data_IF_788920553497
#
_entry.id   IF_788920553497
#
_cell.length_a   1.000
_cell.length_b   1.000
_cell.length_c   1.000
_cell.angle_alpha   90.00
_cell.angle_beta   90.00
_cell.angle_gamma   90.00
#
_symmetry.space_group_name_H-M   'P 1'
#
loop_
_entity.id
_entity.type
_entity.pdbx_description
1 polymer ?
#
# COMPACT_ATOMS: atom_id res chain seq x y z
N UNK A 1 -34.99 -23.71 -18.58
CA UNK A 1 -34.41 -22.67 -17.59
C UNK A 1 -33.34 -23.57 -16.67
N UNK A 2 -32.80 -22.85 -15.83
CA UNK A 2 -31.13 -22.82 -15.36
C UNK A 2 -30.27 -23.06 -16.36
N UNK A 3 -29.73 -21.89 -16.51
CA UNK A 3 -28.07 -21.74 -16.81
C UNK A 3 -27.59 -20.14 -16.96
N UNK A 4 -27.36 -19.54 -15.43
CA UNK A 4 -27.05 -18.43 -15.25
C UNK A 4 -27.14 -17.67 -13.81
N UNK A 5 -25.88 -18.81 -12.86
CA UNK A 5 -25.65 -18.76 -11.94
C UNK A 5 -24.22 -18.92 -11.22
N UNK A 6 -23.66 -18.91 -12.12
CA UNK A 6 -21.80 -18.83 -12.24
C UNK A 6 -20.80 -17.90 -12.35
N UNK A 7 -21.62 -16.98 -13.13
CA UNK A 7 -20.72 -15.60 -13.48
C UNK A 7 -20.20 -14.43 -12.15
N UNK A 8 -21.59 -14.54 -10.94
CA UNK A 8 -21.12 -13.56 -10.48
C UNK A 8 -20.25 -13.44 -9.22
N UNK A 9 -19.90 -14.41 -8.85
CA UNK A 9 -18.89 -14.78 -7.72
C UNK A 9 -17.50 -14.02 -8.32
N UNK A 10 -16.72 -14.13 -9.48
CA UNK A 10 -15.46 -13.54 -9.76
C UNK A 10 -15.47 -11.77 -9.77
N UNK A 11 -16.88 -10.95 -9.53
CA UNK A 11 -16.57 -9.63 -9.82
C UNK A 11 -16.83 -8.85 -8.34
N UNK A 12 -16.76 -9.24 -7.24
CA UNK A 12 -17.05 -8.76 -5.73
C UNK A 12 -15.58 -8.63 -5.33
N UNK A 13 -14.20 -9.68 -5.85
CA UNK A 13 -13.06 -9.53 -5.35
C UNK A 13 -12.08 -8.16 -6.21
N UNK A 14 -12.74 -7.43 -6.67
CA UNK A 14 -11.67 -6.67 -8.13
C UNK A 14 -12.08 -5.17 -7.28
N UNK A 15 -13.14 -4.92 -6.75
CA UNK A 15 -13.26 -3.33 -5.83
C UNK A 15 -12.92 -2.79 -5.14
N UNK A 16 -11.87 -3.36 -4.40
CA UNK A 16 -11.64 -3.18 -3.09
C UNK A 16 -10.31 -2.15 -3.95
N UNK A 17 -10.00 -1.82 -4.64
CA UNK A 17 -8.64 -1.37 -5.06
C UNK A 17 -8.40 0.11 -5.53
N UNK A 18 -9.44 0.96 -5.05
CA UNK A 18 -9.23 2.23 -5.44
C UNK A 18 -10.02 2.77 -4.10
N UNK A 19 -8.32 2.84 -3.79
CA UNK A 19 -8.50 4.28 -2.22
C UNK A 19 -7.81 5.46 -2.75
N UNK A 20 -8.66 6.38 -3.03
CA UNK A 20 -8.19 7.70 -3.63
C UNK A 20 -7.17 8.22 -2.71
N UNK A 21 -5.74 8.26 -3.39
CA UNK A 21 -4.96 9.13 -2.55
C UNK A 21 -5.07 10.53 -2.98
N UNK A 22 -5.67 11.13 -1.79
CA UNK A 22 -5.61 12.92 -1.43
C UNK A 22 -5.31 13.42 -0.68
N UNK A 23 -4.12 14.68 -1.35
CA UNK A 23 -3.39 15.34 -0.04
C UNK A 23 -2.89 15.01 1.23
N UNK A 24 -1.37 15.37 0.48
CA UNK A 24 -0.72 16.18 1.36
C UNK A 24 -0.10 16.00 2.79
N UNK A 25 1.49 15.78 3.29
CA UNK A 25 1.84 15.24 3.90
C UNK A 25 2.30 13.84 3.45
N UNK A 26 3.55 13.17 4.24
CA UNK A 26 4.16 11.86 3.76
C UNK A 26 3.53 10.81 3.40
N UNK A 27 3.69 9.85 2.83
CA UNK A 27 2.40 8.91 2.22
C UNK A 27 2.26 7.95 3.81
N UNK A 28 1.23 7.92 4.32
CA UNK A 28 0.76 7.08 5.46
C UNK A 28 0.38 5.83 4.70
N UNK A 29 0.73 4.98 4.87
CA UNK A 29 0.76 3.83 3.84
C UNK A 29 -0.25 3.15 4.40
N UNK A 30 -0.61 3.28 5.92
CA UNK A 30 -1.53 2.69 6.47
C UNK A 30 -1.32 1.32 6.48
N UNK A 31 0.12 0.51 6.38
CA UNK A 31 0.22 -0.38 6.13
C UNK A 31 -0.55 -1.65 7.24
N UNK A 32 -0.27 -1.42 8.72
CA UNK A 32 -0.84 -2.07 10.03
C UNK A 32 -2.06 -1.97 9.91
N UNK A 33 -3.31 -0.72 9.27
CA UNK A 33 -4.49 -1.21 9.04
C UNK A 33 -4.95 -2.43 7.82
N UNK A 34 -4.17 -2.34 6.77
CA UNK A 34 -4.43 -2.67 5.40
C UNK A 34 -3.82 -4.54 5.86
N UNK A 35 -2.61 -4.64 6.78
CA UNK A 35 -2.77 -6.05 7.18
C UNK A 35 -3.66 -6.82 8.16
N UNK A 36 -4.27 -5.67 9.01
CA UNK A 36 -5.36 -5.99 10.15
C UNK A 36 -6.37 -6.64 9.00
N UNK A 37 -6.91 -5.76 8.40
CA UNK A 37 -8.07 -5.65 7.49
C UNK A 37 -8.18 -7.15 6.42
N UNK A 38 -6.81 -7.40 6.39
CA UNK A 38 -6.44 -9.00 5.06
C UNK A 38 -6.50 -9.80 5.87
N UNK A 39 -5.94 -10.08 7.31
CA UNK A 39 -6.10 -11.02 8.19
C UNK A 39 -7.78 -11.38 8.59
N UNK A 40 -8.38 -10.42 9.09
CA UNK A 40 -10.13 -10.39 9.39
C UNK A 40 -10.40 -11.09 8.27
N UNK A 41 -10.48 -10.59 6.66
CA UNK A 41 -10.83 -10.92 5.46
C UNK A 41 -10.84 -13.07 5.47
N UNK A 42 -9.20 -12.99 5.93
CA UNK A 42 -8.39 -14.41 5.98
C UNK A 42 -9.29 -15.11 6.97
N UNK A 43 -9.81 -14.84 8.15
CA UNK A 43 -10.76 -15.65 9.09
C UNK A 43 -11.96 -15.79 8.79
N UNK A 44 -12.86 -14.84 7.82
CA UNK A 44 -14.08 -15.02 8.03
C UNK A 44 -13.99 -15.82 6.63
N UNK A 45 -12.81 -16.04 5.85
CA UNK A 45 -12.95 -16.97 4.58
C UNK A 45 -12.76 -18.51 5.30
N UNK A 46 -11.98 -18.43 6.48
CA UNK A 46 -11.48 -19.90 7.39
C UNK A 46 -12.87 -20.61 8.27
N UNK A 47 -13.60 -19.87 8.36
CA UNK A 47 -15.07 -20.42 8.89
C UNK A 47 -15.92 -20.62 7.66
N UNK A 48 -16.07 -19.74 6.69
CA UNK A 48 -16.69 -20.54 5.45
C UNK A 48 -15.87 -21.65 4.76
N UNK A 49 -14.89 -22.04 4.77
CA UNK A 49 -14.16 -22.88 3.87
C UNK A 49 -13.34 -23.66 5.20
N UNK A 50 -13.25 -25.12 5.48
CA UNK A 50 -12.72 -26.11 6.27
C UNK A 50 -11.50 -26.30 5.63
N UNK A 51 -10.80 -25.59 5.06
CA UNK A 51 -9.78 -25.99 4.29
C UNK A 51 -8.11 -25.00 4.93
N UNK A 52 -7.66 -25.20 6.30
CA UNK A 52 -6.93 -24.75 7.01
C UNK A 52 -5.45 -24.80 5.73
N UNK A 53 -5.32 -25.06 4.75
CA UNK A 53 -4.05 -24.74 4.13
C UNK A 53 -4.36 -23.41 3.16
N UNK A 54 -5.82 -23.14 3.04
CA UNK A 54 -6.63 -21.97 2.10
C UNK A 54 -6.22 -21.03 3.32
N UNK A 55 -6.58 -21.23 4.49
CA UNK A 55 -6.25 -19.94 5.24
C UNK A 55 -4.87 -19.26 5.80
N UNK A 56 -3.85 -20.61 6.04
CA UNK A 56 -2.31 -20.38 5.70
C UNK A 56 -2.12 -19.41 5.15
N UNK A 57 -2.16 -19.93 3.83
CA UNK A 57 -1.92 -18.99 2.49
C UNK A 57 -2.51 -17.36 2.45
N UNK A 58 -3.36 -17.56 2.91
CA UNK A 58 -4.31 -16.03 2.43
C UNK A 58 -3.29 -14.98 4.18
N UNK A 59 -2.83 -16.05 5.15
CA UNK A 59 -2.09 -15.40 6.13
C UNK A 59 -0.32 -14.32 5.62
N UNK A 60 0.04 -15.86 5.07
CA UNK A 60 1.41 -15.68 4.49
C UNK A 60 1.03 -14.71 3.16
N UNK A 61 0.09 -14.45 2.44
CA UNK A 61 0.07 -13.16 1.50
C UNK A 61 -0.13 -11.47 2.59
N UNK A 62 -1.18 -11.85 3.38
CA UNK A 62 -1.36 -10.60 4.01
C UNK A 62 0.29 -10.32 4.72
N UNK A 63 0.71 -11.05 5.49
CA UNK A 63 2.13 -10.59 6.01
C UNK A 63 3.35 -10.26 4.29
N UNK A 64 3.06 -10.85 3.57
CA UNK A 64 3.94 -10.57 2.61
C UNK A 64 3.72 -8.89 1.87
N UNK A 65 2.36 -8.62 1.81
CA UNK A 65 1.79 -7.29 1.22
C UNK A 65 2.35 -6.56 2.84
N UNK A 66 1.93 -6.76 3.71
CA UNK A 66 2.46 -5.70 4.62
C UNK A 66 3.69 -5.14 4.66
N UNK A 67 4.36 -6.35 4.98
CA UNK A 67 5.99 -6.00 4.53
C UNK A 67 6.76 -5.35 3.47
N UNK A 68 5.96 -5.33 1.99
CA UNK A 68 5.97 -4.99 0.85
C UNK A 68 5.37 -3.50 1.23
N UNK A 69 4.68 -3.17 1.81
CA UNK A 69 4.34 -1.78 2.41
C UNK A 69 4.96 -1.33 3.38
N UNK A 70 5.90 -1.57 4.23
CA UNK A 70 6.20 -1.29 5.15
C UNK A 70 8.25 -0.86 4.87
N UNK A 71 8.40 -1.59 3.73
CA UNK A 71 9.77 -1.46 2.68
C UNK A 71 9.35 -0.29 2.00
N UNK A 72 8.26 -0.03 1.41
CA UNK A 72 7.99 1.33 0.27
C UNK A 72 7.33 2.60 1.22
N UNK A 73 7.48 2.34 2.26
CA UNK A 73 7.03 3.40 3.16
C UNK A 73 8.50 4.17 4.25
N UNK A 74 9.12 2.72 4.47
CA UNK A 74 10.24 3.21 4.91
C UNK A 74 11.56 3.83 3.58
N UNK A 75 11.52 3.25 2.10
CA UNK A 75 11.94 4.20 1.04
C UNK A 75 11.59 5.49 0.84
N UNK A 76 10.37 5.41 1.14
CA UNK A 76 9.62 6.96 1.14
C UNK A 76 10.32 8.17 1.98
N UNK A 77 10.64 7.11 3.21
CA UNK A 77 10.43 7.94 4.28
C UNK A 77 12.14 8.66 4.15
N UNK A 78 13.24 7.65 4.18
CA UNK A 78 14.27 8.20 3.43
C UNK A 78 14.72 9.27 2.32
N UNK A 79 13.57 8.72 1.74
CA UNK A 79 13.59 10.24 0.32
C UNK A 79 12.96 11.32 0.90
N UNK A 80 11.63 11.66 1.68
CA UNK A 80 11.44 12.78 2.66
C UNK A 80 12.51 13.27 3.73
N UNK A 81 13.04 12.38 4.08
CA UNK A 81 14.05 12.98 5.11
C UNK A 81 15.72 13.73 4.24
N UNK A 82 16.07 13.23 3.34
CA UNK A 82 16.87 13.99 2.37
C UNK A 82 15.94 15.17 1.66
N UNK A 83 14.90 14.90 1.44
CA UNK A 83 14.12 16.46 0.73
C UNK A 83 14.28 17.19 1.78
N UNK A 84 14.05 17.28 2.85
CA UNK A 84 14.14 17.93 3.91
C UNK A 84 15.27 18.93 4.32
N UNK A 85 16.19 17.90 4.17
CA UNK A 85 17.74 18.40 4.48
C UNK A 85 18.25 19.16 3.35
N UNK A 86 17.80 18.84 2.16
CA UNK A 86 18.20 19.86 0.88
C UNK A 86 17.23 21.11 0.90
N UNK A 87 15.93 21.23 1.22
CA UNK A 87 15.18 22.58 1.56
C UNK A 87 16.06 23.28 2.40
N UNK A 88 16.54 23.11 3.58
CA UNK A 88 17.17 22.88 4.67
C UNK A 88 19.16 24.22 4.28
N UNK A 89 19.22 23.18 3.17
CA UNK A 89 20.21 23.74 2.87
C UNK A 89 19.98 24.82 1.33
N UNK A 90 18.94 24.53 1.02
CA UNK A 90 18.68 25.49 -0.12
C UNK A 90 18.37 26.97 0.31
N UNK A 91 18.01 27.48 1.77
CA UNK A 91 17.81 28.34 2.12
C UNK A 91 16.31 29.42 1.58
N UNK A 92 15.95 28.80 1.07
CA UNK A 92 15.05 29.76 -0.15
C UNK A 92 15.43 29.98 -1.52
N UNK A 93 16.77 29.60 -1.94
CA UNK A 93 16.31 29.68 -3.27
C UNK A 93 15.88 28.80 -4.16
N UNK A 94 14.82 29.14 -5.15
CA UNK A 94 14.03 28.70 -6.10
C UNK A 94 14.47 27.88 -7.00
N UNK A 95 15.53 27.71 -7.39
CA UNK A 95 16.25 27.13 -8.12
C UNK A 95 16.74 25.92 -7.27
N UNK A 96 17.15 25.72 -6.24
CA UNK A 96 17.79 24.98 -5.27
C UNK A 96 16.25 24.04 -4.97
N UNK A 97 15.95 24.78 -4.68
CA UNK A 97 14.43 24.39 -4.03
C UNK A 97 13.42 23.29 -5.53
N UNK A 98 13.81 23.79 -6.41
CA UNK A 98 13.28 22.88 -7.72
C UNK A 98 14.20 21.78 -8.10
N UNK A 99 15.70 21.55 -7.29
CA UNK A 99 16.51 20.54 -7.63
C UNK A 99 16.00 19.58 -6.64
N UNK A 100 15.92 20.11 -5.05
CA UNK A 100 15.50 19.27 -4.67
C UNK A 100 13.88 18.76 -4.36
N UNK A 101 13.40 19.09 -4.75
CA UNK A 101 11.81 18.58 -5.98
C UNK A 101 12.01 17.12 -6.67
N UNK A 102 12.78 17.82 -7.61
CA UNK A 102 13.38 16.91 -8.86
C UNK A 102 13.89 15.51 -8.18
N UNK A 103 14.80 15.72 -7.43
CA UNK A 103 15.40 14.68 -6.34
C UNK A 103 14.56 13.82 -5.78
N UNK A 104 13.49 14.53 -5.01
CA UNK A 104 12.59 13.50 -4.21
C UNK A 104 11.41 12.69 -4.81
N UNK A 105 11.58 13.19 -5.94
CA UNK A 105 10.51 12.31 -7.13
C UNK A 105 10.86 11.10 -7.44
N UNK A 106 12.28 11.34 -8.15
CA UNK A 106 13.73 10.72 -8.84
C UNK A 106 13.88 9.52 -7.53
N UNK A 107 13.85 9.64 -6.46
CA UNK A 107 14.54 8.95 -5.17
C UNK A 107 12.95 8.37 -4.83
N UNK A 108 11.62 8.34 -5.04
CA UNK A 108 10.52 7.98 -4.50
C UNK A 108 9.76 7.03 -5.45
N UNK A 109 10.65 7.23 -6.61
CA UNK A 109 10.22 6.37 -7.87
C UNK A 109 11.02 4.99 -8.44
N UNK A 110 12.09 5.36 -8.15
CA UNK A 110 13.04 3.86 -7.93
C UNK A 110 12.36 2.68 -7.25
#
# INVERSE_FOLDING_TARGET
MKSTLLFSLAMVFLTILTIPASAGSMPDYHCGEQASRCEKACDEMAEQSKNANAYQRCLDRCQEQSQQCEERQAKTTACAEVFMDCIKQAAGDDQALEGCREGYRQCKDK
#
